data_IF_299219335993
#
_entry.id   IF_299219335993
#
_cell.length_a   1.000
_cell.length_b   1.000
_cell.length_c   1.000
_cell.angle_alpha   90.00
_cell.angle_beta   90.00
_cell.angle_gamma   90.00
#
_symmetry.space_group_name_H-M   'P 1'
#
loop_
_entity.id
_entity.type
_entity.pdbx_description
1 polymer ?
#
# COMPACT_ATOMS: atom_id res chain seq x y z
N UNK A 1 -3.49 17.86 25.28
CA UNK A 1 -3.56 18.90 24.22
C UNK A 1 -2.20 19.46 24.81
N UNK A 2 -2.41 19.91 25.91
CA UNK A 2 -0.54 20.82 26.37
C UNK A 2 0.35 19.72 26.53
N UNK A 3 0.32 18.07 27.00
CA UNK A 3 0.98 17.42 26.75
C UNK A 3 1.76 17.08 25.49
N UNK A 4 0.57 17.03 24.56
CA UNK A 4 1.16 16.89 23.04
C UNK A 4 2.49 17.82 22.62
N UNK A 5 1.79 19.46 23.22
CA UNK A 5 2.19 20.80 22.91
C UNK A 5 4.06 20.27 23.97
N UNK A 6 4.08 19.88 24.46
CA UNK A 6 5.22 20.01 25.77
C UNK A 6 6.40 18.05 25.04
N UNK A 7 5.54 16.87 24.79
CA UNK A 7 6.37 16.18 24.48
C UNK A 7 6.93 16.19 23.22
N UNK A 8 6.18 16.93 21.96
CA UNK A 8 6.56 16.95 20.87
C UNK A 8 7.25 18.49 20.37
N UNK A 9 7.83 19.12 21.23
CA UNK A 9 9.00 20.45 21.74
C UNK A 9 8.50 21.47 20.49
N UNK A 10 7.10 22.16 21.55
CA UNK A 10 6.24 22.61 20.90
C UNK A 10 6.61 24.16 20.50
N UNK A 11 7.67 24.19 21.03
CA UNK A 11 8.65 25.82 20.99
C UNK A 11 8.67 25.73 19.90
N UNK A 12 9.40 24.93 19.02
CA UNK A 12 10.08 24.48 17.81
C UNK A 12 9.17 23.92 16.70
N UNK A 13 7.98 24.35 16.94
CA UNK A 13 6.72 23.85 15.81
C UNK A 13 6.74 25.03 15.24
N UNK A 14 6.73 25.27 13.51
CA UNK A 14 6.38 25.67 12.45
C UNK A 14 5.45 26.99 12.94
N UNK A 15 4.04 26.25 13.12
CA UNK A 15 2.68 27.19 13.67
C UNK A 15 2.32 25.96 15.28
N UNK A 16 2.72 27.17 15.78
CA UNK A 16 2.02 26.83 17.47
C UNK A 16 0.77 27.90 17.96
N UNK A 17 0.23 28.52 16.88
CA UNK A 17 -0.51 29.32 17.19
C UNK A 17 -1.84 29.11 17.90
N UNK A 18 -2.06 29.95 19.14
CA UNK A 18 -2.29 29.23 20.43
C UNK A 18 -2.46 28.92 21.00
N UNK A 19 -1.45 27.61 20.97
CA UNK A 19 -1.01 26.26 21.47
C UNK A 19 -0.25 26.96 22.77
N UNK A 20 -0.67 26.52 24.54
CA UNK A 20 -0.19 27.12 25.58
C UNK A 20 -1.16 28.18 25.87
N UNK A 21 -2.18 28.44 25.23
CA UNK A 21 -3.47 29.16 26.00
C UNK A 21 -4.23 29.27 26.80
N UNK A 22 -5.16 29.75 27.09
CA UNK A 22 -5.80 29.76 28.57
C UNK A 22 -6.64 28.30 28.33
N UNK A 23 -7.15 27.33 29.53
CA UNK A 23 -7.88 26.61 29.21
C UNK A 23 -9.61 27.18 28.41
N UNK A 24 -9.73 26.20 27.68
CA UNK A 24 -11.55 26.36 26.98
C UNK A 24 -10.87 27.49 25.53
N UNK A 25 -9.80 27.59 25.38
CA UNK A 25 -9.29 28.18 23.86
C UNK A 25 -9.04 27.56 22.70
N UNK A 26 -8.82 25.76 23.23
CA UNK A 26 -8.23 24.75 22.72
C UNK A 26 -8.71 25.23 21.00
N UNK A 27 -10.38 25.23 21.07
CA UNK A 27 -10.98 25.24 19.61
C UNK A 27 -10.39 26.15 18.57
N UNK A 28 -9.96 27.21 19.10
CA UNK A 28 -9.32 28.00 18.23
C UNK A 28 -7.41 28.02 17.82
N UNK A 29 -6.87 27.00 18.35
CA UNK A 29 -5.62 26.28 18.46
C UNK A 29 -5.16 26.04 17.06
N UNK A 30 -4.26 26.53 16.46
CA UNK A 30 -3.30 25.77 15.19
C UNK A 30 -3.30 24.34 15.25
N UNK A 31 -4.66 23.70 13.84
CA UNK A 31 -4.66 22.50 13.55
C UNK A 31 -5.78 21.76 14.83
N UNK A 32 -6.35 22.50 15.26
CA UNK A 32 -7.46 21.84 16.18
C UNK A 32 -8.72 22.06 15.81
N UNK A 33 -9.60 21.39 15.48
CA UNK A 33 -10.87 21.51 15.20
C UNK A 33 -12.04 20.88 16.67
N UNK A 34 -13.10 21.44 16.66
CA UNK A 34 -14.19 21.06 17.70
C UNK A 34 -15.22 20.71 17.00
N UNK A 35 -16.07 20.14 18.04
CA UNK A 35 -17.42 19.60 17.47
C UNK A 35 -18.07 21.01 17.29
N UNK A 36 -19.52 20.82 17.19
CA UNK A 36 -20.50 22.28 17.08
C UNK A 36 -20.74 22.78 17.80
N UNK A 37 -20.54 22.49 19.06
CA UNK A 37 -21.02 22.99 20.61
C UNK A 37 -19.42 23.38 21.16
N UNK A 38 -18.45 23.51 20.15
CA UNK A 38 -16.92 23.71 20.98
C UNK A 38 -16.98 23.00 22.26
N UNK A 39 -17.53 21.72 22.46
CA UNK A 39 -17.49 21.14 23.80
C UNK A 39 -16.34 20.36 23.66
N UNK A 40 -15.90 19.25 22.45
CA UNK A 40 -14.81 18.39 22.50
C UNK A 40 -13.93 18.67 21.31
N UNK A 41 -12.71 18.57 21.16
CA UNK A 41 -11.32 17.97 20.21
C UNK A 41 -11.77 16.87 19.51
N UNK A 42 -12.27 17.18 18.13
CA UNK A 42 -12.47 16.46 17.16
C UNK A 42 -11.72 16.02 16.15
N UNK A 43 -10.48 16.75 15.92
CA UNK A 43 -9.86 17.22 14.43
C UNK A 43 -8.39 17.54 15.21
N UNK A 44 -7.44 17.12 15.35
CA UNK A 44 -6.13 17.27 15.11
C UNK A 44 -5.17 17.33 13.95
N UNK A 45 -5.09 18.15 13.81
CA UNK A 45 -4.17 18.47 12.37
C UNK A 45 -2.76 19.29 12.17
N UNK A 46 -1.68 18.70 12.76
CA UNK A 46 -0.69 19.48 12.88
C UNK A 46 0.74 18.47 11.96
N UNK A 47 0.54 18.06 10.59
CA UNK A 47 1.21 17.18 9.87
C UNK A 47 2.12 18.33 8.97
N UNK A 48 3.30 18.39 9.02
CA UNK A 48 4.40 19.47 8.45
C UNK A 48 4.52 20.70 8.90
N UNK A 49 4.98 20.16 10.18
CA UNK A 49 4.82 21.45 11.41
C UNK A 49 6.66 20.83 12.47
N UNK A 50 7.09 20.48 12.11
CA UNK A 50 8.44 20.27 12.57
C UNK A 50 8.36 19.69 14.09
N UNK A 51 6.98 18.63 14.41
CA UNK A 51 6.79 18.40 15.52
C UNK A 51 8.36 17.42 16.10
N UNK A 52 8.96 17.31 16.96
CA UNK A 52 10.08 16.30 17.49
C UNK A 52 10.06 15.84 19.15
N UNK A 53 9.95 14.37 19.45
CA UNK A 53 9.90 13.93 20.49
C UNK A 53 8.95 12.91 20.63
N UNK A 54 7.85 12.23 21.56
CA UNK A 54 7.05 11.35 21.38
C UNK A 54 5.82 12.16 21.40
N UNK A 55 4.42 10.99 21.29
CA UNK A 55 3.12 11.30 21.52
C UNK A 55 2.93 10.63 23.04
N UNK A 56 2.01 12.13 23.79
CA UNK A 56 1.48 11.29 25.07
C UNK A 56 0.65 10.42 24.74
N UNK A 57 0.09 10.30 25.89
CA UNK A 57 -1.23 9.74 26.16
C UNK A 57 -2.44 10.26 25.89
N UNK A 58 -3.10 10.26 24.65
CA UNK A 58 -4.14 10.76 23.68
C UNK A 58 -5.58 10.47 23.96
N UNK A 59 -6.10 9.23 24.78
CA UNK A 59 -6.69 8.43 25.24
C UNK A 59 -7.87 9.10 25.75
N UNK A 60 -7.68 10.43 26.30
CA UNK A 60 -8.43 11.73 27.13
C UNK A 60 -9.13 12.21 26.51
N UNK A 61 -8.63 12.02 24.91
CA UNK A 61 -9.57 12.77 23.96
C UNK A 61 -10.78 11.93 23.12
N UNK A 62 -11.80 11.99 23.91
CA UNK A 62 -12.90 11.03 24.30
C UNK A 62 -13.67 11.03 22.82
N UNK A 63 -13.67 11.91 22.29
CA UNK A 63 -14.58 12.35 20.89
C UNK A 63 -13.67 12.11 19.91
N UNK A 64 -12.26 12.34 19.57
CA UNK A 64 -11.55 12.34 18.36
C UNK A 64 -11.84 11.58 17.50
N UNK A 65 -11.56 11.61 16.28
CA UNK A 65 -12.18 11.27 15.19
C UNK A 65 -11.28 11.20 13.75
N UNK A 66 -10.21 12.63 14.21
CA UNK A 66 -8.90 12.49 13.42
C UNK A 66 -7.88 12.63 13.88
N UNK A 67 -6.42 12.40 13.83
CA UNK A 67 -5.28 12.35 13.82
C UNK A 67 -4.35 12.19 13.01
N UNK A 68 -4.22 13.46 12.69
CA UNK A 68 -2.88 13.75 11.23
C UNK A 68 -1.57 14.26 11.98
N UNK A 69 -0.40 13.95 11.65
CA UNK A 69 0.22 14.38 12.56
C UNK A 69 1.41 13.96 11.17
N UNK A 70 0.90 13.63 10.04
CA UNK A 70 2.19 13.19 8.83
C UNK A 70 3.33 14.40 9.08
N UNK A 71 4.46 13.85 8.65
CA UNK A 71 5.77 14.61 7.86
C UNK A 71 5.97 15.49 9.07
N UNK A 72 6.03 14.83 10.03
CA UNK A 72 7.13 15.53 11.52
C UNK A 72 8.05 14.71 11.81
N UNK A 73 9.10 14.91 12.86
CA UNK A 73 10.24 13.77 13.25
C UNK A 73 9.90 13.22 14.61
N UNK A 74 8.57 12.94 14.72
CA UNK A 74 7.95 12.02 15.74
C UNK A 74 8.25 10.57 15.75
N UNK A 75 8.81 10.36 17.41
CA UNK A 75 9.66 8.73 17.34
C UNK A 75 8.82 8.07 18.17
N UNK A 76 9.55 6.82 18.55
CA UNK A 76 8.49 6.07 19.82
C UNK A 76 7.37 5.13 19.25
N UNK A 77 6.55 4.84 20.23
CA UNK A 77 5.49 3.68 20.20
C UNK A 77 4.24 4.64 19.26
N UNK A 78 3.53 3.50 18.91
CA UNK A 78 2.24 4.21 18.72
C UNK A 78 1.14 4.24 19.90
N UNK A 79 0.22 4.82 19.87
CA UNK A 79 -0.63 4.43 21.12
C UNK A 79 -1.36 3.60 20.87
N UNK A 80 -2.35 2.67 22.20
CA UNK A 80 -3.30 1.89 22.03
C UNK A 80 -4.39 2.42 21.25
N UNK A 81 -4.25 2.09 20.35
CA UNK A 81 -5.50 2.99 19.12
C UNK A 81 -6.87 1.86 19.30
N UNK A 82 -7.47 1.01 19.50
CA UNK A 82 -8.23 0.27 20.05
C UNK A 82 -8.77 0.90 21.80
N UNK A 83 -8.11 2.01 22.10
CA UNK A 83 -8.52 2.35 23.30
C UNK A 83 -9.60 3.96 22.09
N UNK A 84 -9.50 4.65 21.21
CA UNK A 84 -9.95 5.46 20.92
C UNK A 84 -10.82 5.51 20.44
N UNK A 85 -12.27 5.39 21.09
CA UNK A 85 -14.03 5.11 20.81
C UNK A 85 -14.25 5.88 19.54
N UNK A 86 -13.34 6.58 19.04
CA UNK A 86 -14.11 7.11 17.94
C UNK A 86 -13.63 7.76 16.43
N UNK A 87 -12.21 7.53 16.26
CA UNK A 87 -11.22 7.44 15.80
C UNK A 87 -11.51 6.94 14.25
N UNK A 88 -11.56 7.23 13.22
CA UNK A 88 -11.61 7.28 11.82
C UNK A 88 -10.50 7.89 11.29
N UNK A 89 -10.10 8.86 11.14
CA UNK A 89 -8.58 8.63 10.67
C UNK A 89 -7.31 8.99 11.38
N UNK A 90 -6.34 8.10 10.75
CA UNK A 90 -5.21 8.27 11.34
C UNK A 90 -3.96 7.88 10.58
N UNK A 91 -3.44 9.16 10.16
CA UNK A 91 -2.43 9.52 9.71
C UNK A 91 -0.89 10.39 10.61
N UNK A 92 -0.22 8.97 10.29
CA UNK A 92 1.04 9.81 10.91
C UNK A 92 2.31 8.67 10.40
N UNK A 93 2.11 9.29 8.62
CA UNK A 93 2.70 8.87 7.62
C UNK A 93 4.58 9.75 7.87
N UNK A 94 5.32 9.45 7.61
CA UNK A 94 6.85 9.91 7.07
C UNK A 94 7.29 10.69 8.53
N UNK A 95 7.33 9.92 9.80
CA UNK A 95 7.68 10.19 10.83
C UNK A 95 8.95 9.48 11.16
N UNK A 96 9.57 9.18 12.25
CA UNK A 96 10.12 8.36 12.80
C UNK A 96 9.47 7.24 14.22
N UNK A 97 8.55 6.33 13.98
CA UNK A 97 7.58 5.85 14.61
C UNK A 97 8.11 4.76 14.90
N UNK A 98 8.47 3.79 16.42
CA UNK A 98 8.76 2.25 15.83
C UNK A 98 7.87 1.43 16.43
N UNK A 99 8.72 -0.29 16.79
CA UNK A 99 7.72 -0.59 17.50
C UNK A 99 6.36 -1.33 16.81
N UNK A 100 5.73 -1.93 17.46
CA UNK A 100 4.63 -2.76 16.21
C UNK A 100 3.40 -1.90 16.09
N UNK A 101 2.60 -2.09 15.12
CA UNK A 101 1.29 -2.12 14.89
C UNK A 101 0.57 -2.40 15.91
N UNK A 102 -0.46 -1.62 16.97
CA UNK A 102 -1.81 -2.08 18.02
C UNK A 102 -2.49 -1.79 17.27
N UNK A 103 -3.59 -3.36 17.85
CA UNK A 103 -4.98 -3.11 17.54
C UNK A 103 -5.21 -2.30 17.42
N UNK A 104 -6.22 -1.66 15.89
CA UNK A 104 -7.01 -0.86 15.47
C UNK A 104 -8.13 -0.67 16.14
N UNK A 105 -8.34 0.69 16.44
CA UNK A 105 -9.67 1.01 16.91
C UNK A 105 -11.03 0.56 16.25
N UNK A 106 -12.36 0.42 16.60
CA UNK A 106 -13.41 -0.57 15.88
C UNK A 106 -14.38 0.77 14.93
N UNK A 107 -13.56 1.84 14.65
CA UNK A 107 -14.67 2.91 13.80
C UNK A 107 -13.23 3.31 12.78
N UNK A 108 -11.97 2.91 12.34
CA UNK A 108 -11.36 3.54 11.64
C UNK A 108 -11.57 3.42 10.24
N UNK A 109 -11.65 4.33 9.69
CA UNK A 109 -11.82 4.09 8.24
C UNK A 109 -10.27 4.11 7.05
N UNK A 110 -9.00 5.08 7.89
CA UNK A 110 -8.08 4.87 7.05
C UNK A 110 -7.27 5.28 8.47
N UNK A 111 -6.08 4.29 7.94
CA UNK A 111 -4.68 3.91 8.36
C UNK A 111 -3.94 4.28 7.42
N UNK A 112 -2.77 5.66 7.85
CA UNK A 112 -1.76 5.84 7.45
C UNK A 112 -0.30 6.17 8.17
N UNK A 113 0.74 5.05 7.93
CA UNK A 113 1.60 4.96 8.55
C UNK A 113 2.79 4.81 7.74
N UNK A 114 2.61 5.19 6.28
CA UNK A 114 3.81 5.28 5.26
C UNK A 114 5.07 5.45 5.97
N UNK A 115 6.16 5.04 5.95
CA UNK A 115 7.62 5.73 5.95
C UNK A 115 7.85 5.97 7.42
N UNK A 116 7.61 4.65 7.98
CA UNK A 116 8.60 5.11 9.55
C UNK A 116 9.23 3.85 9.84
N UNK A 117 9.63 3.62 10.80
CA UNK A 117 10.91 2.20 11.24
C UNK A 117 9.34 1.26 12.50
N UNK A 118 8.46 0.90 11.36
CA UNK A 118 7.33 -0.16 12.58
C UNK A 118 7.82 -1.26 12.02
N UNK A 119 7.37 -2.45 12.61
CA UNK A 119 8.12 -3.48 13.17
C UNK A 119 7.15 -4.37 13.67
N UNK A 120 7.18 -5.98 13.68
CA UNK A 120 5.97 -6.67 13.78
C UNK A 120 5.29 -7.04 12.48
N UNK A 121 3.90 -7.73 12.38
CA UNK A 121 3.40 -7.84 12.24
C UNK A 121 1.97 -6.94 11.84
N UNK A 122 1.11 -7.03 10.24
CA UNK A 122 -0.04 -6.43 9.79
C UNK A 122 -1.07 -6.91 10.63
N UNK A 123 -1.86 -5.56 11.96
CA UNK A 123 -2.56 -6.67 12.57
C UNK A 123 -3.78 -7.53 11.74
N UNK A 124 -4.43 -8.26 12.38
CA UNK A 124 -6.10 -8.79 11.54
C UNK A 124 -6.87 -7.59 11.50
N UNK A 125 -7.36 -7.56 9.73
CA UNK A 125 -8.07 -6.19 9.70
C UNK A 125 -9.51 -6.73 9.27
N UNK A 126 -9.60 -8.24 9.35
CA UNK A 126 -11.04 -8.67 8.27
C UNK A 126 -12.43 -7.87 9.46
N UNK A 127 -12.30 -7.75 9.97
CA UNK A 127 -13.43 -7.34 10.98
C UNK A 127 -13.90 -6.09 11.66
N UNK A 128 -12.84 -5.17 10.77
CA UNK A 128 -12.88 -3.74 10.95
C UNK A 128 -14.04 -3.12 9.67
N UNK A 129 -15.00 -3.07 9.49
CA UNK A 129 -15.86 -3.10 8.65
C UNK A 129 -16.55 -1.42 8.35
N UNK A 130 -15.47 -0.76 8.65
CA UNK A 130 -15.32 0.93 7.96
C UNK A 130 -14.09 1.04 7.82
N UNK A 131 -13.34 0.45 7.36
CA UNK A 131 -11.40 0.33 7.15
C UNK A 131 -12.17 0.52 5.62
N UNK A 132 -11.31 1.14 5.11
CA UNK A 132 -11.14 1.41 3.59
C UNK A 132 -10.10 1.52 2.77
N UNK A 133 -8.96 2.25 3.51
CA UNK A 133 -7.47 2.84 3.49
C UNK A 133 -6.58 2.40 4.00
N UNK A 134 -5.86 1.56 3.78
CA UNK A 134 -4.59 1.16 4.99
C UNK A 134 -3.15 1.61 3.68
N UNK A 135 -2.12 2.09 4.38
CA UNK A 135 -0.85 2.73 4.13
C UNK A 135 0.31 2.42 4.79
N UNK A 136 0.44 1.07 4.72
CA UNK A 136 1.73 0.87 5.91
C UNK A 136 3.38 0.59 5.23
N UNK A 137 2.67 1.02 4.14
CA UNK A 137 4.62 0.80 2.81
C UNK A 137 5.78 1.47 3.67
N UNK A 138 6.90 1.01 3.37
CA UNK A 138 7.89 1.87 3.45
C UNK A 138 8.42 1.49 5.05
N UNK A 139 8.25 0.24 5.75
CA UNK A 139 8.32 0.09 6.67
C UNK A 139 9.32 -0.90 6.95
N UNK A 140 9.10 -1.44 8.56
CA UNK A 140 10.04 -3.15 9.04
C UNK A 140 9.25 -3.85 9.18
N UNK A 141 8.39 -4.19 8.36
CA UNK A 141 6.79 -4.92 9.28
C UNK A 141 7.32 -6.46 8.39
N UNK A 142 6.88 -7.28 9.14
CA UNK A 142 7.05 -8.84 9.13
C UNK A 142 5.49 -9.52 9.18
N UNK A 143 5.77 -10.90 8.79
CA UNK A 143 4.75 -11.67 8.69
C UNK A 143 3.74 -11.38 7.75
N UNK A 144 2.76 -12.48 7.24
CA UNK A 144 1.71 -12.34 6.62
C UNK A 144 0.69 -11.26 5.97
N UNK A 145 0.59 -10.50 5.06
CA UNK A 145 -0.76 -10.40 4.91
C UNK A 145 -1.78 -10.44 5.47
N UNK A 146 -2.88 -10.00 6.53
CA UNK A 146 -3.52 -10.20 6.57
C UNK A 146 -5.10 -10.33 6.10
N UNK A 147 -6.21 -11.03 6.60
CA UNK A 147 -7.39 -10.93 5.34
C UNK A 147 -8.01 -9.89 5.82
N UNK A 148 -8.41 -9.00 4.33
CA UNK A 148 -8.46 -8.02 4.43
C UNK A 148 -10.13 -7.80 4.34
N UNK A 149 -10.97 -6.50 4.64
CA UNK A 149 -12.21 -6.29 4.25
C UNK A 149 -13.06 -5.65 3.62
N UNK A 150 -14.18 -6.84 3.28
CA UNK A 150 -14.64 -6.77 1.27
C UNK A 150 -14.82 -5.15 1.45
N UNK A 151 -14.80 -3.98 1.95
CA UNK A 151 -15.12 -2.60 1.82
C UNK A 151 -13.46 -1.53 1.68
N UNK A 152 -12.64 -2.52 1.86
CA UNK A 152 -11.58 -2.01 1.58
C UNK A 152 -11.19 -1.79 0.18
N UNK A 153 -10.54 -0.26 -0.17
CA UNK A 153 -10.51 0.34 -1.68
C UNK A 153 -9.31 0.26 -1.65
N UNK A 154 -7.95 0.93 -0.45
CA UNK A 154 -6.24 1.16 -0.81
C UNK A 154 -5.93 0.29 0.05
N UNK A 155 -5.27 -0.45 -0.69
CA UNK A 155 -3.97 -1.41 0.62
C UNK A 155 -2.82 -1.26 0.26
N UNK A 156 -1.77 -0.15 0.62
CA UNK A 156 -0.49 -0.19 0.26
C UNK A 156 0.52 -0.73 1.34
N UNK A 157 1.35 -1.50 0.93
CA UNK A 157 1.97 -2.44 1.91
C UNK A 157 3.15 -2.13 1.24
N UNK A 158 3.76 -1.77 0.16
CA UNK A 158 5.48 -2.25 -0.48
C UNK A 158 6.60 -1.60 0.60
N UNK A 159 7.54 -2.04 0.07
CA UNK A 159 8.93 -2.25 0.95
C UNK A 159 8.85 -2.33 2.18
N UNK A 160 8.47 -3.57 2.80
CA UNK A 160 8.62 -4.27 4.11
C UNK A 160 9.33 -5.36 3.99
N UNK A 161 8.84 -6.51 5.01
CA UNK A 161 9.73 -7.52 5.42
C UNK A 161 8.33 -8.86 5.36
N UNK A 162 7.35 -8.61 4.84
CA UNK A 162 6.17 -8.94 4.83
C UNK A 162 6.83 -10.53 3.93
N UNK A 163 5.99 -11.33 4.28
CA UNK A 163 6.21 -12.53 3.72
C UNK A 163 4.88 -13.81 3.42
N UNK A 164 5.31 -15.19 3.36
CA UNK A 164 3.65 -15.89 3.14
C UNK A 164 2.99 -15.31 1.60
N UNK A 165 1.95 -16.05 1.65
CA UNK A 165 1.20 -15.70 0.58
C UNK A 165 -0.16 -14.14 0.56
N UNK A 166 0.00 -14.16 -0.92
CA UNK A 166 -1.32 -13.17 -0.82
C UNK A 166 -2.41 -13.55 -0.54
N UNK A 167 -3.54 -13.03 0.23
CA UNK A 167 -4.41 -13.22 0.81
C UNK A 167 -5.61 -13.41 -0.43
N UNK A 168 -6.95 -14.53 -0.38
CA UNK A 168 -7.86 -14.07 -1.58
C UNK A 168 -8.42 -12.75 -1.41
N UNK A 169 -8.43 -12.04 -2.31
CA UNK A 169 -9.25 -11.09 -2.94
C UNK A 169 -10.37 -10.86 -3.43
N UNK A 170 -10.99 -11.91 -4.11
CA UNK A 170 -12.57 -12.09 -4.49
C UNK A 170 -13.77 -11.73 -4.21
N UNK A 171 -13.60 -11.05 -2.50
CA UNK A 171 -14.73 -10.37 -1.99
C UNK A 171 -14.35 -8.70 -2.07
N UNK A 172 -13.18 -8.49 -2.35
CA UNK A 172 -13.32 -7.30 -2.15
C UNK A 172 -13.53 -6.17 -3.53
N UNK A 173 -14.89 -6.04 -3.80
CA UNK A 173 -15.28 -5.51 -5.25
C UNK A 173 -15.12 -3.70 -5.35
N UNK A 174 -14.88 -3.43 -3.92
CA UNK A 174 -14.25 -1.94 -3.18
C UNK A 174 -12.70 -1.90 -4.00
N UNK A 175 -11.95 -2.63 -4.33
CA UNK A 175 -10.75 -2.69 -4.04
C UNK A 175 -10.28 -1.63 -5.14
N UNK A 176 -9.53 -0.87 -5.19
CA UNK A 176 -9.47 0.09 -6.25
C UNK A 176 -7.74 0.09 -6.40
N UNK A 177 -6.60 -0.35 -5.31
CA UNK A 177 -5.32 -0.64 -5.35
C UNK A 177 -4.86 -1.09 -4.19
N UNK A 178 -4.20 -2.27 -4.81
CA UNK A 178 -3.41 -3.07 -3.76
C UNK A 178 -2.31 -3.31 -4.62
N UNK A 179 -0.71 -2.75 -3.45
CA UNK A 179 0.46 -2.07 -3.36
C UNK A 179 0.90 -3.18 -2.47
N UNK A 180 1.87 -4.49 -3.03
CA UNK A 180 2.71 -5.02 -2.18
C UNK A 180 3.78 -5.30 -2.61
N UNK A 181 4.59 -4.92 -3.72
CA UNK A 181 5.90 -4.92 -4.34
C UNK A 181 6.53 -4.71 -3.30
N UNK A 182 8.17 -5.09 -3.26
CA UNK A 182 8.80 -5.02 -2.43
C UNK A 182 9.23 -6.00 -1.32
N UNK A 183 8.85 -7.28 -1.22
CA UNK A 183 8.17 -7.87 -0.12
C UNK A 183 9.11 -9.03 -0.42
N UNK A 184 8.49 -10.28 0.83
CA UNK A 184 9.30 -11.49 0.50
C UNK A 184 8.09 -12.86 0.68
N UNK A 185 6.92 -12.08 -0.39
CA UNK A 185 5.56 -12.50 -0.48
C UNK A 185 6.00 -13.68 -1.44
N UNK A 186 5.27 -14.97 -1.25
CA UNK A 186 5.41 -16.40 -2.14
C UNK A 186 4.31 -16.49 -2.38
N UNK A 187 3.99 -17.84 -3.27
CA UNK A 187 2.81 -18.47 -3.63
C UNK A 187 2.32 -18.42 -4.76
N UNK A 188 1.26 -18.33 -5.20
CA UNK A 188 0.72 -18.07 -6.08
C UNK A 188 -0.41 -16.21 -6.47
N UNK A 189 -0.42 -15.86 -7.17
CA UNK A 189 -1.44 -14.67 -7.35
C UNK A 189 -2.68 -15.23 -7.12
N UNK A 190 -3.85 -14.68 -5.95
CA UNK A 190 -5.06 -15.04 -5.59
C UNK A 190 -5.70 -14.45 -6.92
N UNK A 191 -7.01 -15.15 -7.04
CA UNK A 191 -8.12 -15.17 -7.87
C UNK A 191 -8.10 -13.74 -7.93
N UNK A 192 -8.48 -12.74 -9.09
CA UNK A 192 -8.88 -11.34 -9.42
C UNK A 192 -10.44 -11.11 -10.15
N UNK A 193 -11.06 -12.05 -10.24
CA UNK A 193 -12.63 -12.21 -10.72
C UNK A 193 -13.34 -11.34 -9.38
N UNK A 194 -14.13 -10.49 -10.09
CA UNK A 194 -14.89 -9.88 -9.55
C UNK A 194 -14.56 -8.39 -9.11
N UNK A 195 -13.38 -8.30 -9.11
CA UNK A 195 -12.51 -7.17 -8.80
C UNK A 195 -12.70 -5.91 -9.82
N UNK A 196 -14.42 -5.89 -10.10
CA UNK A 196 -14.14 -4.55 -11.14
C UNK A 196 -13.84 -2.93 -10.79
N UNK A 197 -13.32 -2.71 -10.08
CA UNK A 197 -13.12 -1.48 -9.55
C UNK A 197 -11.73 -0.86 -9.67
N UNK A 198 -11.02 -2.45 -9.48
CA UNK A 198 -9.41 -2.46 -9.23
C UNK A 198 -8.55 -1.84 -10.57
N UNK A 199 -7.94 -0.51 -10.71
CA UNK A 199 -7.27 -0.06 -11.18
C UNK A 199 -5.56 -0.03 -11.22
N UNK A 200 -4.84 -0.65 -9.85
CA UNK A 200 -3.66 -1.13 -10.32
C UNK A 200 -3.50 -2.25 -8.97
N UNK A 201 -2.55 -3.17 -9.43
CA UNK A 201 -2.35 -4.20 -8.86
C UNK A 201 -0.71 -4.33 -8.98
N UNK A 202 -0.21 -4.04 -8.08
CA UNK A 202 1.64 -3.78 -8.02
C UNK A 202 2.07 -5.28 -6.82
N UNK A 203 2.48 -6.10 -7.59
CA UNK A 203 3.47 -7.28 -6.33
C UNK A 203 4.62 -7.43 -7.27
N UNK A 204 5.12 -6.42 -7.79
CA UNK A 204 6.91 -6.52 -8.09
C UNK A 204 7.74 -6.77 -7.33
N UNK A 205 8.82 -6.93 -7.69
CA UNK A 205 9.97 -7.52 -6.71
C UNK A 205 9.77 -8.39 -5.53
N UNK A 206 9.33 -9.69 -5.53
CA UNK A 206 9.03 -10.51 -4.51
C UNK A 206 9.05 -12.24 -4.74
N UNK A 207 9.16 -13.40 -4.16
CA UNK A 207 8.94 -14.59 -4.91
C UNK A 207 7.65 -15.76 -4.94
N UNK A 208 7.02 -14.84 -5.99
CA UNK A 208 5.48 -15.16 -6.14
C UNK A 208 5.49 -16.14 -7.55
N UNK A 209 4.97 -17.23 -7.63
CA UNK A 209 5.08 -18.11 -8.36
C UNK A 209 3.60 -18.66 -8.96
N UNK A 210 3.86 -19.71 -10.01
CA UNK A 210 2.64 -19.63 -10.48
C UNK A 210 2.36 -19.06 -12.28
N UNK A 211 1.32 -19.20 -12.32
CA UNK A 211 -0.15 -18.54 -13.42
C UNK A 211 -0.35 -17.38 -13.18
N UNK A 212 -0.38 -16.50 -14.06
CA UNK A 212 -0.89 -15.44 -13.83
C UNK A 212 -2.49 -15.59 -13.91
N UNK A 213 -3.44 -15.60 -12.93
CA UNK A 213 -4.55 -15.88 -13.67
C UNK A 213 -5.78 -15.05 -14.78
N UNK A 214 -6.94 -15.41 -14.69
CA UNK A 214 -7.64 -15.21 -15.67
C UNK A 214 -7.56 -13.47 -15.46
N UNK A 215 -7.63 -12.22 -16.14
CA UNK A 215 -7.75 -11.21 -15.71
C UNK A 215 -9.09 -10.34 -16.27
N UNK A 216 -10.06 -11.44 -17.12
CA UNK A 216 -11.07 -11.21 -17.29
C UNK A 216 -12.13 -10.25 -16.54
N UNK A 217 -12.43 -9.40 -17.54
CA UNK A 217 -13.76 -8.55 -16.42
C UNK A 217 -13.02 -7.11 -14.95
N UNK A 218 -11.78 -7.39 -15.92
CA UNK A 218 -11.07 -6.20 -14.82
C UNK A 218 -10.81 -4.86 -15.75
N UNK A 219 -11.90 -4.35 -16.58
CA UNK A 219 -12.09 -3.58 -17.53
C UNK A 219 -11.52 -1.90 -16.53
N UNK A 220 -11.51 -1.77 -15.39
CA UNK A 220 -10.90 -0.57 -14.80
C UNK A 220 -9.26 -0.53 -14.52
N UNK A 221 -8.86 -1.75 -14.69
CA UNK A 221 -7.20 -2.07 -14.68
C UNK A 221 -6.47 -1.04 -15.41
N UNK A 222 -5.48 -0.40 -15.37
CA UNK A 222 -4.39 0.77 -15.73
C UNK A 222 -3.19 0.01 -15.59
N UNK A 223 -2.90 -0.62 -13.97
CA UNK A 223 -1.66 -0.86 -14.18
C UNK A 223 -1.36 -2.08 -13.41
N UNK A 224 -0.53 -3.13 -14.23
CA UNK A 224 -0.49 -4.66 -14.08
C UNK A 224 1.26 -4.80 -13.93
N UNK A 225 1.09 -4.58 -12.45
CA UNK A 225 3.02 -5.15 -12.02
C UNK A 225 3.27 -5.76 -11.55
N UNK A 226 3.94 -6.83 -12.21
CA UNK A 226 4.58 -8.09 -11.46
C UNK A 226 5.78 -8.15 -11.98
N UNK A 227 6.65 -7.87 -12.24
CA UNK A 227 7.92 -7.71 -12.80
C UNK A 227 8.75 -8.31 -11.08
N UNK A 228 9.87 -8.92 -11.28
CA UNK A 228 10.83 -9.51 -10.57
C UNK A 228 10.12 -11.13 -9.74
N UNK A 229 10.10 -11.78 -10.25
CA UNK A 229 8.87 -12.87 -9.34
C UNK A 229 9.80 -13.82 -10.08
N UNK A 230 8.49 -14.87 -9.80
CA UNK A 230 9.25 -16.41 -10.34
C UNK A 230 7.74 -17.04 -11.13
N UNK A 231 6.78 -15.96 -11.65
CA UNK A 231 5.43 -16.45 -12.24
C UNK A 231 6.13 -17.16 -13.82
N UNK A 232 5.15 -18.12 -13.96
CA UNK A 232 5.03 -19.55 -15.08
C UNK A 232 3.77 -19.48 -15.84
N UNK A 233 3.77 -20.35 -16.86
CA UNK A 233 2.72 -20.58 -17.62
C UNK A 233 3.06 -19.21 -18.80
N UNK A 234 1.60 -19.16 -19.11
CA UNK A 234 1.30 -18.25 -20.46
C UNK A 234 0.63 -16.62 -19.68
N UNK A 235 0.85 -15.72 -20.32
CA UNK A 235 0.38 -14.45 -20.59
C UNK A 235 -1.24 -14.70 -20.67
N UNK A 236 -1.95 -14.56 -19.80
CA UNK A 236 -4.03 -14.80 -19.85
C UNK A 236 -4.85 -13.72 -21.09
N UNK A 237 -5.57 -13.75 -21.98
CA UNK A 237 -5.81 -12.58 -22.54
C UNK A 237 -6.12 -11.60 -21.95
N UNK A 238 -5.59 -10.22 -22.08
CA UNK A 238 -5.72 -9.03 -22.13
C UNK A 238 -7.12 -7.80 -22.76
N UNK A 239 -8.11 -9.30 -23.46
CA UNK A 239 -9.18 -8.69 -24.53
C UNK A 239 -10.38 -7.49 -23.42
N UNK A 240 -10.09 -8.00 -22.58
CA UNK A 240 -10.95 -7.22 -21.69
C UNK A 240 -10.38 -5.65 -21.09
N UNK A 241 -8.84 -5.94 -20.57
CA UNK A 241 -8.61 -5.19 -19.99
C UNK A 241 -8.13 -3.44 -21.00
N UNK A 242 -9.25 -2.86 -21.08
CA UNK A 242 -9.49 -1.48 -22.23
C UNK A 242 -8.69 -0.43 -21.78
N UNK A 243 -8.56 -0.35 -20.10
CA UNK A 243 -8.39 0.62 -19.40
C UNK A 243 -6.30 0.58 -19.15
N UNK A 244 -6.07 -0.60 -19.49
CA UNK A 244 -4.89 -1.01 -19.21
C UNK A 244 -3.76 -0.09 -19.49
N UNK A 245 -2.89 0.59 -18.94
CA UNK A 245 -2.00 1.37 -19.49
C UNK A 245 -0.53 1.00 -19.34
N UNK A 246 -0.13 0.13 -18.07
CA UNK A 246 0.87 -0.23 -17.79
C UNK A 246 1.15 -2.04 -17.45
N UNK A 247 1.83 -2.53 -18.19
CA UNK A 247 2.43 -3.96 -17.62
C UNK A 247 3.25 -4.30 -17.43
N UNK A 248 4.16 -4.75 -16.17
CA UNK A 248 5.28 -4.91 -16.17
C UNK A 248 5.51 -6.45 -15.50
N UNK A 249 6.26 -7.22 -16.62
CA UNK A 249 6.43 -8.85 -16.29
C UNK A 249 7.94 -9.12 -16.89
N UNK A 250 8.57 -8.70 -17.12
CA UNK A 250 9.95 -8.61 -17.01
C UNK A 250 10.49 -9.57 -15.84
N UNK A 251 11.79 -10.27 -15.98
CA UNK A 251 12.21 -10.97 -14.82
C UNK A 251 10.99 -12.21 -13.96
N UNK A 252 10.72 -13.04 -15.17
CA UNK A 252 10.00 -14.24 -14.73
C UNK A 252 10.47 -14.99 -15.44
N UNK A 253 9.79 -16.10 -15.78
CA UNK A 253 9.63 -17.65 -16.40
C UNK A 253 8.31 -17.92 -17.21
N UNK A 254 7.46 -17.01 -17.66
CA UNK A 254 6.76 -17.01 -18.53
C UNK A 254 7.03 -17.21 -19.91
N UNK A 255 5.58 -18.04 -20.21
CA UNK A 255 6.15 -18.19 -21.56
C UNK A 255 5.08 -19.16 -22.74
N UNK A 256 5.15 -18.88 -23.97
CA UNK A 256 4.39 -19.49 -24.92
C UNK A 256 3.92 -18.12 -25.73
N UNK A 257 2.93 -17.99 -26.15
CA UNK A 257 2.88 -17.10 -27.33
C UNK A 257 2.15 -15.73 -26.53
N UNK A 258 2.34 -14.78 -27.02
CA UNK A 258 1.84 -13.33 -26.12
C UNK A 258 0.66 -13.15 -27.12
N UNK A 259 -0.52 -12.56 -25.92
CA UNK A 259 -1.83 -12.59 -26.26
C UNK A 259 -2.17 -11.19 -27.94
N UNK A 260 -3.13 -11.13 -28.38
CA UNK A 260 -3.70 -9.98 -28.99
C UNK A 260 -4.04 -8.97 -27.46
N UNK A 261 -3.50 -7.36 -28.07
CA UNK A 261 -4.10 -6.12 -27.38
C UNK A 261 -4.93 -5.92 -26.94
N UNK A 262 -6.10 -6.10 -26.12
CA UNK A 262 -7.11 -5.31 -25.70
C UNK A 262 -7.37 -4.17 -26.95
N UNK A 263 -9.05 -4.32 -27.18
CA UNK A 263 -9.47 -3.05 -28.24
C UNK A 263 -10.83 -2.00 -28.18
N UNK A 264 -10.61 -0.97 -28.22
CA UNK A 264 -9.18 -0.34 -28.16
C UNK A 264 -8.51 -0.24 -26.96
N UNK A 265 -7.01 -0.25 -27.34
CA UNK A 265 -5.66 -0.29 -26.52
C UNK A 265 -5.32 0.73 -25.87
N UNK A 266 -5.28 0.78 -25.04
CA UNK A 266 -4.78 1.75 -23.69
C UNK A 266 -3.80 1.31 -23.43
N UNK A 267 -2.93 0.96 -23.64
CA UNK A 267 -1.08 0.09 -23.03
C UNK A 267 -0.70 1.49 -24.02
N UNK A 268 0.33 2.07 -22.83
CA UNK A 268 1.27 3.24 -22.74
C UNK A 268 2.72 2.33 -23.00
N UNK A 269 2.94 1.71 -22.49
CA UNK A 269 4.52 0.90 -21.95
C UNK A 269 4.21 -0.16 -21.27
N UNK A 270 5.06 -1.28 -22.28
CA UNK A 270 5.12 -2.89 -21.62
C UNK A 270 6.79 -3.49 -21.78
N UNK A 271 6.59 -3.90 -19.93
CA UNK A 271 8.08 -4.32 -19.92
C UNK A 271 7.85 -5.74 -19.94
N UNK A 272 8.37 -6.87 -21.07
CA UNK A 272 8.12 -8.67 -21.10
C UNK A 272 9.47 -8.94 -20.93
N UNK A 273 10.48 -8.53 -20.83
CA UNK A 273 11.66 -9.17 -21.40
C UNK A 273 12.24 -9.15 -20.04
N UNK A 274 13.23 -9.87 -19.50
CA UNK A 274 13.59 -11.03 -19.84
C UNK A 274 12.34 -12.49 -19.29
N UNK A 275 12.29 -13.45 -20.09
CA UNK A 275 10.98 -14.71 -20.08
C UNK A 275 11.10 -15.27 -21.16
N UNK A 276 10.70 -16.31 -21.17
CA UNK A 276 10.74 -17.40 -21.89
C UNK A 276 9.35 -17.16 -23.22
N UNK A 277 8.96 -15.98 -23.37
CA UNK A 277 7.96 -15.59 -24.49
C UNK A 277 8.51 -16.78 -26.00
N UNK A 278 7.67 -17.44 -26.26
CA UNK A 278 7.83 -17.57 -28.33
C UNK A 278 7.74 -16.12 -28.70
N UNK A 279 9.35 -16.42 -29.78
CA UNK A 279 9.50 -14.84 -30.29
C UNK A 279 9.18 -14.95 -31.31
N UNK A 280 8.16 -14.08 -31.61
CA UNK A 280 7.30 -13.71 -32.88
C UNK A 280 7.27 -12.04 -32.90
N UNK A 281 7.68 -11.93 -34.40
CA UNK A 281 7.21 -10.16 -34.87
C UNK A 281 6.00 -9.54 -34.87
N UNK A 282 5.91 -8.44 -34.03
CA UNK A 282 5.05 -7.72 -33.61
C UNK A 282 5.08 -6.45 -33.31
N UNK A 283 4.46 -5.81 -34.38
CA UNK A 283 4.99 -4.32 -34.21
C UNK A 283 4.06 -3.43 -33.50
N UNK A 284 2.85 -3.94 -32.72
CA UNK A 284 2.19 -3.72 -31.61
C UNK A 284 2.99 -3.61 -30.32
N UNK A 285 3.58 -4.82 -30.26
CA UNK A 285 4.75 -5.18 -28.90
C UNK A 285 5.54 -3.90 -29.13
N UNK A 286 6.18 -4.05 -30.29
CA UNK A 286 7.55 -3.33 -30.77
C UNK A 286 7.63 -2.00 -30.65
N UNK A 287 6.50 -1.63 -30.53
CA UNK A 287 5.99 0.00 -30.25
C UNK A 287 6.16 0.33 -28.81
N UNK A 288 5.28 -1.06 -28.22
CA UNK A 288 5.26 -0.35 -26.39
C UNK A 288 6.29 -0.60 -25.54
N UNK A 289 7.34 -1.81 -25.99
CA UNK A 289 8.37 -2.27 -25.20
C UNK A 289 9.89 -1.38 -25.54
N UNK A 290 9.21 -0.07 -26.78
CA UNK A 290 10.48 0.75 -27.00
C UNK A 290 11.46 0.29 -27.74
N UNK A 291 11.98 -1.09 -28.12
CA UNK A 291 12.76 -1.94 -28.98
C UNK A 291 12.48 -2.15 -30.64
N UNK A 292 13.36 -2.11 -31.41
CA UNK A 292 12.88 -2.43 -32.73
C UNK A 292 12.78 -3.99 -32.99
N UNK A 293 13.01 -4.67 -32.18
CA UNK A 293 12.10 -6.21 -31.74
C UNK A 293 12.11 -6.45 -30.29
N UNK A 294 10.70 -6.74 -29.77
CA UNK A 294 10.52 -6.47 -28.57
C UNK A 294 11.13 -7.95 -28.15
N UNK A 295 11.26 -8.90 -28.63
CA UNK A 295 11.77 -10.42 -28.17
C UNK A 295 13.53 -10.25 -28.16
N UNK A 296 14.08 -9.26 -28.76
CA UNK A 296 15.86 -9.55 -28.53
C UNK A 296 16.03 -8.97 -26.99
N UNK A 297 15.48 -8.74 -25.92
CA UNK A 297 16.07 -8.61 -25.17
C UNK A 297 15.46 -10.07 -24.02
N UNK A 298 14.46 -11.00 -24.80
CA UNK A 298 13.84 -12.09 -23.83
C UNK A 298 14.60 -13.42 -23.75
N UNK A 299 15.86 -12.75 -23.71
CA UNK A 299 16.87 -13.90 -23.31
C UNK A 299 16.68 -14.55 -21.83
N UNK A 300 16.78 -15.10 -21.14
CA UNK A 300 16.35 -15.86 -19.60
C UNK A 300 17.84 -15.57 -18.56
N UNK A 301 17.73 -14.64 -17.47
CA UNK A 301 19.24 -14.79 -17.18
C UNK A 301 18.97 -15.79 -16.52
N UNK A 302 20.72 -16.66 -16.91
CA UNK A 302 20.86 -17.77 -16.29
C UNK A 302 20.60 -17.96 -14.84
N UNK A 303 20.40 -19.56 -15.05
CA UNK A 303 20.11 -20.09 -13.81
C UNK A 303 21.15 -19.64 -12.69
N UNK A 304 20.59 -18.90 -11.94
CA UNK A 304 21.32 -18.55 -10.68
C UNK A 304 21.04 -19.68 -9.44
N UNK A 305 20.23 -20.80 -9.77
CA UNK A 305 19.99 -21.75 -9.11
C UNK A 305 21.18 -22.31 -8.50
N UNK A 306 22.38 -22.75 -9.28
CA UNK A 306 23.90 -22.86 -8.83
C UNK A 306 25.15 -21.97 -8.84
N UNK A 307 24.86 -21.25 -8.95
CA UNK A 307 26.04 -20.18 -8.63
C UNK A 307 26.64 -20.27 -6.96
N UNK A 308 26.16 -20.84 -6.53
CA UNK A 308 27.07 -21.10 -5.26
C UNK A 308 26.54 -23.06 -5.00
N UNK A 309 28.24 -23.45 -5.60
CA UNK A 309 28.20 -24.89 -5.37
C UNK A 309 28.35 -24.98 -3.74
N UNK A 310 27.29 -26.33 -3.52
CA UNK A 310 27.49 -26.61 -2.13
C UNK A 310 28.52 -27.92 -2.58
N UNK A 311 29.66 -27.28 -1.86
CA UNK A 311 31.03 -28.30 -1.28
C UNK A 311 31.26 -27.88 -0.35
#
# INVERSE_FOLDING_TARGET
LLDLYASTNGDGWTDSSGWGGAPGTECTWFGVSCDGALSYVRDISLGFNELSGTLPDLVALTQLRSLRLNSNDITGDLPPLSEFAFLEDFDIGNCEFTGSIPTPGPQLRSFRARSNQLTGSIPALSDYVNLRDVDVSRNQLSGGIPALPPQLRLFYAERNQLSGQIPPLQQLSNLIYIDVANNQLSGTIPNLAGLSALQGFSISHNAVSGPIPALGGLASLQMFLADDNLLGGTLPSLADLTSLQYLTLANNQLSGPLPALPEPSALVAASLCPNHFDPVDSLEWDALTGDTLWHLECTPLPDLLFANGFD
#
